data_IF_896017715542
#
_entry.id   IF_896017715542
#
_cell.length_a   1.000
_cell.length_b   1.000
_cell.length_c   1.000
_cell.angle_alpha   90.00
_cell.angle_beta   90.00
_cell.angle_gamma   90.00
#
_symmetry.space_group_name_H-M   'P 1'
#
loop_
_entity.id
_entity.type
_entity.pdbx_description
1 polymer ?
#
# COMPACT_ATOMS: atom_id res chain seq x y z
N UNK A 1 -21.16 -26.80 10.68
CA UNK A 1 -20.48 -26.49 9.80
C UNK A 1 -19.25 -24.93 10.17
N UNK A 2 -18.05 -25.29 10.42
CA UNK A 2 -17.24 -24.30 11.27
C UNK A 2 -16.50 -23.32 9.32
N UNK A 3 -17.47 -22.17 9.55
CA UNK A 3 -16.90 -20.88 8.55
C UNK A 3 -15.82 -20.44 8.81
N UNK A 4 -14.29 -21.65 8.36
CA UNK A 4 -13.35 -21.36 8.79
C UNK A 4 -12.66 -19.98 7.26
N UNK A 5 -13.32 -19.91 6.27
CA UNK A 5 -13.00 -19.46 5.25
C UNK A 5 -13.86 -18.19 5.65
N UNK A 6 -15.04 -18.04 6.21
CA UNK A 6 -15.17 -16.40 6.71
C UNK A 6 -14.43 -15.32 7.02
N UNK A 7 -13.01 -15.73 7.71
CA UNK A 7 -12.25 -15.37 8.48
C UNK A 7 -10.75 -14.99 7.82
N UNK A 8 -10.93 -13.93 7.97
CA UNK A 8 -9.50 -13.59 7.23
C UNK A 8 -7.96 -14.53 7.46
N UNK A 9 -7.02 -14.60 6.58
CA UNK A 9 -5.82 -15.37 7.72
C UNK A 9 -4.96 -15.33 6.42
N UNK A 10 -3.48 -15.37 7.19
CA UNK A 10 -2.22 -15.32 6.11
C UNK A 10 -1.83 -15.96 5.16
N UNK A 11 -2.51 -16.68 4.68
CA UNK A 11 -2.67 -17.97 3.90
C UNK A 11 -2.93 -17.40 2.30
N UNK A 12 -4.10 -16.74 2.33
CA UNK A 12 -4.99 -16.28 1.22
C UNK A 12 -4.21 -14.61 0.71
N UNK A 13 -4.53 -14.33 -0.52
CA UNK A 13 -4.96 -12.50 -1.18
C UNK A 13 -5.65 -12.45 -0.25
N UNK A 14 -5.30 -11.01 -0.21
CA UNK A 14 -6.64 -9.71 0.34
C UNK A 14 -7.27 -9.92 -1.18
N UNK A 15 -8.54 -9.99 -1.10
CA UNK A 15 -9.38 -9.28 -1.77
C UNK A 15 -9.36 -10.08 -3.02
N UNK A 16 -9.09 -11.40 -3.01
CA UNK A 16 -9.50 -12.53 -4.27
C UNK A 16 -10.88 -12.56 -4.42
N UNK A 17 -11.40 -11.34 -4.53
CA UNK A 17 -13.08 -11.37 -5.34
C UNK A 17 -13.14 -10.66 -6.19
N UNK A 18 -13.49 -11.76 -7.24
CA UNK A 18 -13.28 -11.40 -8.97
C UNK A 18 -14.61 -10.49 -9.12
N UNK A 19 -14.60 -9.55 -9.73
CA UNK A 19 -15.67 -8.52 -10.31
C UNK A 19 -16.07 -7.58 -9.21
N UNK A 20 -14.73 -6.88 -8.46
CA UNK A 20 -15.15 -6.15 -7.87
C UNK A 20 -14.10 -4.68 -7.96
N UNK A 21 -13.32 -4.90 -9.63
CA UNK A 21 -12.72 -3.77 -9.57
C UNK A 21 -13.34 -2.35 -9.75
N UNK A 22 -13.17 -1.37 -9.47
CA UNK A 22 -13.30 -0.24 -9.11
C UNK A 22 -12.15 0.62 -10.33
N UNK A 23 -13.36 1.48 -11.24
CA UNK A 23 -12.42 2.39 -12.05
C UNK A 23 -12.43 3.93 -11.21
N UNK A 24 -11.75 4.72 -10.92
CA UNK A 24 -11.62 5.89 -10.45
C UNK A 24 -11.65 6.83 -11.19
N UNK A 25 -12.16 7.90 -11.73
CA UNK A 25 -12.16 8.89 -12.99
C UNK A 25 -11.85 10.06 -11.98
N UNK A 26 -10.62 10.64 -12.52
CA UNK A 26 -10.64 11.64 -11.86
C UNK A 26 -11.45 12.80 -12.77
N UNK A 27 -11.83 13.90 -11.85
CA UNK A 27 -13.01 15.02 -12.05
C UNK A 27 -12.33 16.12 -12.65
N UNK A 28 -11.04 16.49 -12.04
CA UNK A 28 -10.06 17.69 -13.06
C UNK A 28 -9.19 17.16 -14.19
N UNK A 29 -8.13 17.91 -14.74
CA UNK A 29 -7.48 17.98 -15.31
C UNK A 29 -6.15 18.13 -14.37
N UNK A 30 -4.86 17.51 -14.61
CA UNK A 30 -3.71 17.53 -13.76
C UNK A 30 -3.70 19.39 -13.68
N UNK A 31 -3.34 19.32 -12.41
CA UNK A 31 -3.35 20.60 -12.17
C UNK A 31 -1.70 20.69 -12.32
N UNK A 32 -0.98 22.08 -12.97
CA UNK A 32 0.21 22.40 -12.78
C UNK A 32 0.69 22.66 -11.62
N UNK A 33 2.12 22.26 -11.28
CA UNK A 33 3.06 21.42 -11.99
C UNK A 33 3.33 20.31 -11.92
N UNK A 34 3.08 19.09 -12.70
CA UNK A 34 3.65 18.18 -13.06
C UNK A 34 5.07 17.52 -12.14
N UNK A 35 5.23 17.88 -11.60
CA UNK A 35 6.57 16.80 -10.41
C UNK A 35 5.98 16.79 -9.06
N UNK A 36 5.16 15.86 -8.14
CA UNK A 36 5.45 15.69 -7.35
C UNK A 36 6.76 14.42 -6.89
N UNK A 37 7.72 14.68 -7.97
CA UNK A 37 8.95 13.96 -7.74
C UNK A 37 9.59 14.54 -6.64
N UNK A 38 8.86 14.51 -5.13
CA UNK A 38 9.89 14.34 -3.90
C UNK A 38 10.25 13.06 -3.59
N UNK A 39 11.54 13.52 -3.53
CA UNK A 39 12.54 12.42 -2.96
C UNK A 39 11.40 11.82 -1.64
N UNK A 40 11.48 10.76 -2.01
CA UNK A 40 10.82 9.53 -0.32
C UNK A 40 11.70 10.81 1.44
N UNK A 41 10.88 11.17 1.81
CA UNK A 41 11.13 11.95 2.83
C UNK A 41 12.41 11.05 3.89
N UNK A 42 13.37 11.10 4.13
CA UNK A 42 14.08 10.58 4.83
C UNK A 42 14.24 10.11 6.06
N UNK A 43 13.39 8.37 6.11
CA UNK A 43 13.10 7.73 6.87
C UNK A 43 14.48 7.76 7.59
N UNK A 44 14.18 6.75 9.08
CA UNK A 44 15.01 6.58 10.33
C UNK A 44 15.43 4.98 9.35
N UNK A 45 16.26 4.81 10.06
CA UNK A 45 16.97 3.01 9.52
C UNK A 45 15.83 2.36 10.30
N UNK A 46 15.25 2.83 11.75
CA UNK A 46 14.10 2.04 12.06
C UNK A 46 13.24 1.87 11.59
N UNK A 47 12.55 2.78 11.19
CA UNK A 47 11.57 3.15 10.27
C UNK A 47 11.48 2.44 8.61
N UNK A 48 12.85 2.29 8.33
CA UNK A 48 13.15 2.00 6.92
C UNK A 48 12.72 0.00 6.76
N UNK A 49 13.56 -0.77 7.88
CA UNK A 49 13.35 -1.57 8.44
C UNK A 49 12.05 -1.97 8.53
N UNK A 50 10.93 -1.27 9.34
CA UNK A 50 9.64 -1.56 10.15
C UNK A 50 9.03 -1.67 8.34
N UNK A 51 9.00 -0.68 7.59
CA UNK A 51 8.22 -0.44 6.16
C UNK A 51 8.86 -1.58 5.10
N UNK A 52 10.13 -1.76 5.33
CA UNK A 52 10.41 -3.47 4.49
C UNK A 52 10.03 -4.37 4.89
N UNK A 53 9.38 -4.70 6.24
CA UNK A 53 8.69 -5.91 6.78
C UNK A 53 7.09 -6.02 6.21
N UNK A 54 6.86 -4.56 6.52
CA UNK A 54 4.88 -4.64 5.71
C UNK A 54 4.86 -4.36 4.58
N UNK A 55 5.96 -3.78 3.51
CA UNK A 55 6.18 -3.79 2.00
C UNK A 55 6.31 -5.19 1.76
N UNK A 56 6.91 -6.12 2.31
CA UNK A 56 6.66 -7.66 1.57
C UNK A 56 5.61 -8.61 2.15
N UNK A 57 4.86 -7.97 3.33
CA UNK A 57 3.80 -8.67 3.55
C UNK A 57 2.79 -8.27 2.84
N UNK A 58 2.60 -7.05 2.14
CA UNK A 58 1.62 -6.41 1.59
C UNK A 58 2.05 -7.30 -0.29
N UNK A 59 3.54 -6.97 -0.53
CA UNK A 59 3.48 -8.07 -1.82
C UNK A 59 2.81 -9.46 -1.87
N UNK A 60 2.84 -9.85 -0.78
CA UNK A 60 2.78 -11.83 -0.92
C UNK A 60 1.04 -11.57 -0.79
N UNK A 61 0.64 -10.55 -0.32
CA UNK A 61 -0.79 -10.48 0.30
C UNK A 61 -1.68 -10.16 -1.14
N UNK A 62 -0.96 -9.45 -2.19
CA UNK A 62 -1.36 -9.26 -3.47
C UNK A 62 -2.03 -8.06 -3.48
N UNK A 63 -2.12 -7.11 -2.48
CA UNK A 63 -2.72 -5.88 -2.13
C UNK A 63 -1.38 -4.73 -2.98
N UNK A 64 -0.68 -4.70 -2.83
CA UNK A 64 0.73 -3.96 -3.72
C UNK A 64 1.61 -4.99 -4.80
N UNK A 65 1.83 -3.91 -5.84
CA UNK A 65 2.86 -4.69 -6.83
C UNK A 65 3.78 -3.97 -7.50
N UNK A 66 4.75 -4.50 -7.64
CA UNK A 66 5.70 -3.15 -8.58
C UNK A 66 5.44 -3.12 -9.42
N UNK A 67 5.34 -1.36 -9.99
CA UNK A 67 5.14 -1.49 -11.36
C UNK A 67 5.89 -1.65 -11.96
N UNK A 68 6.11 -2.39 -13.63
CA UNK A 68 7.33 -2.70 -14.55
C UNK A 68 7.44 -1.33 -15.50
N UNK A 69 8.98 -1.48 -15.42
CA UNK A 69 10.02 -0.60 -16.43
C UNK A 69 9.19 -0.38 -17.12
N UNK A 70 8.29 -0.61 -18.03
CA UNK A 70 7.44 -0.04 -19.50
C UNK A 70 5.90 0.63 -18.68
N UNK A 71 5.88 0.43 -17.53
CA UNK A 71 4.22 0.87 -17.50
C UNK A 71 4.61 2.53 -16.59
N UNK A 72 3.67 3.15 -17.28
CA UNK A 72 3.60 4.91 -16.86
C UNK A 72 3.27 4.54 -15.61
N UNK A 73 3.39 5.54 -14.31
CA UNK A 73 2.98 5.87 -13.39
C UNK A 73 2.55 7.63 -13.52
N UNK A 74 1.60 7.83 -13.56
CA UNK A 74 0.67 8.69 -13.50
C UNK A 74 0.94 10.00 -12.37
N UNK A 75 0.69 9.31 -10.97
CA UNK A 75 0.86 9.78 -10.20
C UNK A 75 1.69 9.21 -9.37
N UNK A 76 2.92 10.09 -8.39
CA UNK A 76 3.52 9.34 -7.12
C UNK A 76 3.58 10.28 -5.96
N UNK A 77 2.82 9.63 -4.61
CA UNK A 77 2.40 10.36 -3.84
C UNK A 77 3.44 10.27 -2.70
N UNK A 78 4.04 10.86 -1.58
CA UNK A 78 4.66 10.33 -0.83
C UNK A 78 4.07 9.81 0.33
N UNK A 79 5.49 8.26 0.78
CA UNK A 79 4.56 7.73 1.83
C UNK A 79 5.10 8.55 3.28
N UNK A 80 4.09 8.57 4.41
CA UNK A 80 4.26 8.78 6.03
C UNK A 80 4.12 8.02 6.33
N UNK A 81 5.58 7.69 7.57
CA UNK A 81 5.31 7.14 8.79
C UNK A 81 4.97 7.69 9.77
N UNK A 82 4.01 7.19 10.07
CA UNK A 82 3.39 7.41 11.83
C UNK A 82 3.75 6.38 12.83
N UNK A 83 4.02 6.41 13.55
CA UNK A 83 4.40 5.32 14.99
C UNK A 83 3.15 5.69 15.94
N UNK A 84 2.44 4.37 16.01
CA UNK A 84 1.56 4.64 16.81
C UNK A 84 2.08 4.00 18.48
N UNK A 85 2.21 5.45 19.54
CA UNK A 85 2.68 5.08 20.75
C UNK A 85 1.77 5.03 21.93
N UNK A 86 1.13 4.05 21.43
CA UNK A 86 -0.18 3.16 22.27
C UNK A 86 0.63 2.43 23.63
N UNK A 87 0.76 3.24 24.66
CA UNK A 87 1.00 2.08 25.98
C UNK A 87 -0.07 1.11 25.93
N UNK A 88 0.00 -0.34 25.34
CA UNK A 88 -0.50 -1.42 25.84
C UNK A 88 -0.53 -1.81 27.73
N UNK A 89 -1.58 -0.84 28.32
CA UNK A 89 -1.41 -0.71 29.51
C UNK A 89 -2.95 -2.02 29.15
N UNK A 90 -2.34 -3.36 29.46
CA UNK A 90 -3.24 -4.30 30.13
C UNK A 90 -3.20 -4.18 31.42
#
# INVERSE_FOLDING_TARGET
>A
MTKKEAFASDKELLGAIIGHEIDIILNIERAYPPLLRRPAYPASTKSREALETHIKELLYLGVIRKVGHNEEVEVTTPVIVAWNNESLEL
#
